data_IF_218093183110
#
_entry.id   IF_218093183110
#
_cell.length_a   1.000
_cell.length_b   1.000
_cell.length_c   1.000
_cell.angle_alpha   90.00
_cell.angle_beta   90.00
_cell.angle_gamma   90.00
#
_symmetry.space_group_name_H-M   'P 1'
#
loop_
_entity.id
_entity.type
_entity.pdbx_description
1 polymer ?
#
# COMPACT_ATOMS: atom_id res chain seq x y z
N UNK A 1 29.95 -62.63 -21.69
CA UNK A 1 30.17 -61.30 -21.30
C UNK A 1 29.20 -60.17 -21.00
N UNK A 2 28.11 -59.61 -21.21
CA UNK A 2 27.38 -58.75 -21.26
C UNK A 2 27.78 -57.71 -21.38
N UNK A 3 28.72 -56.20 -21.85
CA UNK A 3 28.80 -55.07 -21.63
C UNK A 3 27.72 -54.34 -21.41
N UNK A 4 27.54 -53.85 -19.92
CA UNK A 4 26.40 -52.58 -19.44
C UNK A 4 26.41 -51.64 -19.90
N UNK A 5 26.40 -50.82 -20.83
CA UNK A 5 25.85 -49.31 -21.45
C UNK A 5 24.95 -48.57 -20.39
N UNK A 6 25.14 -47.75 -19.60
CA UNK A 6 24.73 -47.28 -18.64
C UNK A 6 24.93 -45.38 -19.09
N UNK A 7 23.80 -44.67 -20.16
CA UNK A 7 23.26 -43.90 -20.21
C UNK A 7 22.94 -42.88 -18.82
N UNK A 8 24.13 -41.82 -18.78
CA UNK A 8 23.42 -41.06 -17.87
C UNK A 8 22.95 -39.73 -18.75
N UNK A 9 21.85 -39.44 -18.46
CA UNK A 9 20.54 -38.66 -18.67
C UNK A 9 20.84 -37.72 -17.78
N UNK A 10 21.24 -35.89 -18.55
CA UNK A 10 21.08 -35.18 -17.50
C UNK A 10 19.64 -34.70 -17.36
N UNK A 11 19.83 -34.83 -15.69
CA UNK A 11 18.63 -34.21 -14.87
C UNK A 11 18.23 -32.56 -15.03
N UNK A 12 17.41 -32.47 -16.02
CA UNK A 12 16.43 -31.29 -16.10
C UNK A 12 15.72 -30.58 -14.37
N UNK A 13 16.70 -30.06 -13.86
CA UNK A 13 16.19 -29.11 -12.30
C UNK A 13 14.82 -28.50 -12.94
N UNK A 14 13.60 -28.51 -13.00
CA UNK A 14 12.37 -27.55 -12.80
C UNK A 14 12.60 -27.36 -11.91
N UNK A 15 12.63 -25.87 -12.02
CA UNK A 15 12.44 -25.34 -10.47
C UNK A 15 11.34 -25.12 -10.32
N UNK A 16 10.70 -25.22 -9.17
CA UNK A 16 9.06 -25.37 -8.51
C UNK A 16 8.82 -23.83 -8.87
N UNK A 17 8.07 -23.33 -9.59
CA UNK A 17 7.53 -22.00 -9.50
C UNK A 17 6.62 -22.35 -8.14
N UNK A 18 7.35 -21.60 -6.69
CA UNK A 18 6.60 -21.85 -5.83
C UNK A 18 5.06 -20.86 -6.44
N UNK A 19 3.99 -20.99 -6.27
CA UNK A 19 2.82 -20.91 -6.42
C UNK A 19 2.94 -19.59 -4.89
N UNK A 20 3.83 -18.25 -5.30
CA UNK A 20 3.52 -17.23 -4.55
C UNK A 20 2.11 -16.32 -4.61
N UNK A 21 1.20 -17.21 -3.95
CA UNK A 21 -0.18 -16.02 -3.80
C UNK A 21 -0.14 -14.62 -2.96
N UNK A 22 -0.49 -14.26 -4.74
CA UNK A 22 -0.24 -12.86 -4.34
C UNK A 22 -1.34 -11.97 -3.08
N UNK A 23 -0.69 -11.60 -2.20
CA UNK A 23 -1.48 -10.92 -1.02
C UNK A 23 -2.16 -9.25 -1.60
N UNK A 24 -3.02 -9.45 -1.74
CA UNK A 24 -3.62 -8.40 -2.33
C UNK A 24 -4.64 -7.29 -1.05
N UNK A 25 -4.79 -6.44 -1.39
CA UNK A 25 -5.93 -5.95 -0.44
C UNK A 25 -6.36 -4.44 -1.69
N UNK A 26 -7.50 -4.41 -1.54
CA UNK A 26 -8.71 -3.28 -2.03
C UNK A 26 -9.29 -2.42 -0.92
N UNK A 27 -9.11 -1.65 -1.52
CA UNK A 27 -9.61 -0.42 -0.35
C UNK A 27 -10.50 0.48 -0.91
N UNK A 28 -11.24 1.19 -0.40
CA UNK A 28 -12.17 2.43 -0.97
C UNK A 28 -12.12 3.40 0.41
N UNK A 29 -11.24 4.75 0.13
CA UNK A 29 -10.71 5.51 0.68
C UNK A 29 -11.33 6.97 1.15
N UNK A 30 -11.97 7.63 2.10
CA UNK A 30 -12.48 8.42 2.24
C UNK A 30 -11.96 9.64 3.04
N UNK A 31 -11.36 10.73 2.25
CA UNK A 31 -10.45 11.84 2.65
C UNK A 31 -10.94 12.61 4.16
N UNK A 32 -10.40 12.13 5.07
CA UNK A 32 -11.04 12.80 5.92
C UNK A 32 -10.68 14.71 6.38
N UNK A 33 -11.39 15.71 6.56
CA UNK A 33 -11.21 17.12 7.21
C UNK A 33 -10.33 17.06 8.05
N UNK A 34 -9.16 17.63 7.82
CA UNK A 34 -8.23 18.53 9.17
C UNK A 34 -8.51 19.14 9.96
N UNK A 35 -8.00 19.14 11.35
CA UNK A 35 -7.77 20.64 12.03
C UNK A 35 -6.54 21.22 11.40
N UNK A 36 -6.42 22.26 11.13
CA UNK A 36 -5.89 23.16 11.04
C UNK A 36 -5.65 24.34 12.41
N UNK A 37 -4.28 24.50 12.34
CA UNK A 37 -3.93 25.64 13.26
C UNK A 37 -3.37 26.42 13.00
N UNK A 38 -3.45 28.11 12.97
CA UNK A 38 -2.42 29.18 12.20
C UNK A 38 -2.26 29.90 13.47
N UNK A 39 -1.00 30.34 13.36
CA UNK A 39 -0.35 31.36 14.76
C UNK A 39 -0.73 32.67 14.14
N UNK A 40 -1.39 33.57 14.50
CA UNK A 40 -1.59 34.90 14.61
C UNK A 40 -0.30 35.67 15.04
N UNK A 41 -0.50 36.65 15.75
CA UNK A 41 0.24 37.96 16.35
C UNK A 41 0.71 36.59 17.94
N UNK A 42 1.56 37.01 18.67
CA UNK A 42 2.39 36.65 19.44
C UNK A 42 1.52 36.16 20.54
N UNK A 43 0.57 34.76 20.94
CA UNK A 43 -0.01 34.35 22.02
C UNK A 43 -1.81 34.36 21.22
N UNK A 44 -1.45 34.60 20.06
CA UNK A 44 -3.16 34.33 19.20
C UNK A 44 -3.17 32.68 18.12
N UNK A 45 -4.03 31.97 18.77
CA UNK A 45 -3.78 30.66 18.21
C UNK A 45 -5.19 30.57 17.51
N UNK A 46 -5.63 30.56 16.32
CA UNK A 46 -6.66 29.94 15.61
C UNK A 46 -6.93 28.70 15.22
N UNK A 47 -8.29 28.22 15.45
CA UNK A 47 -8.29 26.84 14.73
C UNK A 47 -9.25 27.16 13.79
N UNK A 48 -8.80 26.08 13.08
CA UNK A 48 -9.35 25.77 11.39
C UNK A 48 -10.08 24.57 11.28
N UNK A 49 -11.13 23.99 10.12
CA UNK A 49 -11.26 23.14 9.60
C UNK A 49 -10.80 23.51 7.94
N UNK A 50 -10.23 22.45 7.43
CA UNK A 50 -9.55 22.36 6.39
C UNK A 50 -10.32 21.14 5.73
N UNK A 51 -11.01 21.55 4.45
CA UNK A 51 -11.74 20.61 3.69
C UNK A 51 -11.02 19.32 3.09
N UNK A 52 -11.89 18.72 2.98
CA UNK A 52 -11.19 17.20 2.13
C UNK A 52 -10.56 18.02 0.73
N UNK A 53 -9.63 17.39 0.01
CA UNK A 53 -9.16 17.87 -1.46
C UNK A 53 -10.24 16.95 -2.24
N UNK A 54 -9.84 15.30 -2.06
CA UNK A 54 -10.87 14.88 -2.76
C UNK A 54 -12.70 15.02 -1.64
N UNK A 55 -13.14 15.32 -2.58
CA UNK A 55 -14.63 15.27 -2.31
C UNK A 55 -15.17 13.66 -2.34
N UNK A 56 -14.97 12.67 -3.39
CA UNK A 56 -15.06 11.54 -3.66
C UNK A 56 -13.63 10.22 -3.08
N UNK A 57 -14.79 9.28 -2.32
CA UNK A 57 -14.07 8.77 -2.54
C UNK A 57 -13.17 7.55 -3.46
N UNK A 58 -12.13 7.53 -2.85
CA UNK A 58 -11.17 6.57 -4.00
C UNK A 58 -10.84 5.45 -3.78
N UNK A 59 -10.27 4.73 -4.93
CA UNK A 59 -10.25 3.40 -4.92
C UNK A 59 -8.21 3.06 -4.84
N UNK A 60 -8.69 1.96 -3.45
CA UNK A 60 -6.43 2.12 -3.60
C UNK A 60 -6.01 0.41 -3.71
N UNK A 61 -5.31 -0.09 -4.23
CA UNK A 61 -5.24 -1.65 -4.56
C UNK A 61 -3.81 -1.64 -3.95
N UNK A 62 -3.34 -2.31 -2.92
CA UNK A 62 -1.95 -2.68 -2.79
C UNK A 62 -1.66 -4.06 -2.92
N UNK A 63 -0.63 -4.44 -3.79
CA UNK A 63 -0.66 -6.13 -4.03
C UNK A 63 0.93 -5.88 -3.44
N UNK A 64 1.50 -7.32 -3.28
CA UNK A 64 2.33 -7.45 -2.39
C UNK A 64 3.14 -8.17 -3.92
N UNK A 65 4.46 -8.08 -4.29
CA UNK A 65 4.76 -7.99 -5.59
C UNK A 65 6.23 -9.03 -5.33
N UNK A 66 6.95 -9.16 -4.62
CA UNK A 66 8.19 -9.93 -3.89
C UNK A 66 8.73 -9.93 -2.75
N UNK A 67 9.05 -10.37 -2.68
CA UNK A 67 9.92 -10.83 -1.55
C UNK A 67 11.14 -9.88 -1.07
N UNK A 68 11.27 -9.01 0.10
CA UNK A 68 12.64 -7.96 0.10
C UNK A 68 13.78 -9.42 0.74
N UNK A 69 15.04 -9.22 0.21
CA UNK A 69 15.83 -10.03 0.96
C UNK A 69 16.33 -9.68 2.16
N UNK A 70 16.01 -9.04 3.07
CA UNK A 70 15.51 -8.78 4.47
C UNK A 70 14.32 -9.45 4.88
N UNK A 71 14.29 -10.39 5.90
CA UNK A 71 12.70 -11.00 6.04
C UNK A 71 11.92 -9.83 6.90
N UNK A 72 12.38 -8.62 6.93
CA UNK A 72 11.63 -7.60 7.25
C UNK A 72 10.39 -7.06 6.53
N UNK A 73 10.52 -7.21 5.19
CA UNK A 73 9.70 -6.26 4.74
C UNK A 73 9.94 -7.29 3.42
N UNK A 74 8.43 -6.87 2.79
CA UNK A 74 7.87 -6.71 1.27
C UNK A 74 7.95 -6.08 0.15
N UNK A 75 8.25 -6.53 -1.05
CA UNK A 75 7.53 -5.07 -1.57
C UNK A 75 6.39 -5.12 -2.23
N UNK A 76 6.22 -4.56 -2.63
CA UNK A 76 4.52 -4.05 -3.07
C UNK A 76 4.01 -2.70 -4.09
N UNK A 77 3.16 -2.53 -5.23
CA UNK A 77 2.89 -1.91 -6.13
C UNK A 77 1.64 -1.15 -5.50
N UNK A 78 1.46 -0.18 -5.75
CA UNK A 78 -0.17 1.05 -5.15
C UNK A 78 -0.67 1.47 -6.32
N UNK A 79 -1.70 0.77 -6.98
CA UNK A 79 -2.60 1.09 -8.01
C UNK A 79 -3.65 2.06 -7.18
N UNK A 80 -4.22 3.34 -7.92
CA UNK A 80 -5.06 3.91 -7.11
C UNK A 80 -5.71 4.70 -8.53
N UNK A 81 -6.83 5.46 -8.18
CA UNK A 81 -8.23 5.97 -8.68
C UNK A 81 -7.39 7.20 -9.17
N UNK A 82 -6.34 7.89 -8.42
CA UNK A 82 -5.58 9.09 -8.39
C UNK A 82 -4.40 8.98 -8.75
N UNK A 83 -3.83 9.76 -9.43
CA UNK A 83 -2.27 9.36 -9.67
C UNK A 83 -1.47 10.08 -9.11
N UNK A 84 -1.52 10.74 -8.18
CA UNK A 84 -0.65 10.98 -7.22
C UNK A 84 -0.36 9.90 -6.31
N UNK A 85 -1.24 9.13 -6.46
CA UNK A 85 -1.36 7.88 -5.02
C UNK A 85 -0.49 6.17 -5.63
N UNK A 86 -0.49 6.30 -7.10
CA UNK A 86 0.19 5.48 -7.84
C UNK A 86 1.76 5.16 -7.90
N UNK A 87 2.43 3.90 -7.44
CA UNK A 87 3.51 3.85 -7.14
C UNK A 87 4.01 2.02 -7.46
N UNK A 88 4.55 2.40 -7.92
CA UNK A 88 5.31 0.58 -8.58
C UNK A 88 6.18 0.15 -7.06
N UNK A 89 6.73 1.38 -6.49
CA UNK A 89 7.79 1.30 -4.91
C UNK A 89 7.49 1.57 -4.23
N UNK A 90 6.55 0.56 -3.38
CA UNK A 90 5.96 0.15 -2.32
C UNK A 90 6.80 -0.64 -1.29
N UNK A 91 6.55 -0.42 -0.03
CA UNK A 91 7.21 -1.47 0.87
C UNK A 91 6.13 -1.76 2.13
N UNK A 92 5.83 -3.44 1.77
CA UNK A 92 5.10 -4.01 2.73
C UNK A 92 6.00 -4.46 4.22
N UNK A 93 5.58 -3.79 5.20
CA UNK A 93 5.55 -4.43 6.56
C UNK A 93 4.89 -5.38 7.45
N UNK A 94 5.10 -6.30 6.87
CA UNK A 94 4.24 -7.55 7.53
C UNK A 94 2.80 -7.28 7.37
N UNK A 95 2.34 -7.28 9.05
CA UNK A 95 0.63 -7.02 8.98
C UNK A 95 0.21 -5.79 9.76
N UNK A 96 1.51 -4.57 9.64
CA UNK A 96 1.58 -3.53 10.45
C UNK A 96 0.96 -2.63 9.11
N UNK A 97 1.68 -2.06 7.95
CA UNK A 97 1.39 -0.96 7.32
C UNK A 97 2.47 -1.31 5.86
N UNK A 98 2.07 -0.43 4.93
CA UNK A 98 2.56 -0.23 4.06
C UNK A 98 2.98 1.20 3.72
N UNK A 99 4.37 1.48 3.00
CA UNK A 99 4.80 2.49 3.13
C UNK A 99 5.20 2.86 1.42
N UNK A 100 4.89 4.04 0.80
CA UNK A 100 5.95 4.14 -0.35
C UNK A 100 6.50 5.59 0.12
N UNK A 101 6.85 6.11 -1.64
CA UNK A 101 7.13 7.34 -1.77
C UNK A 101 8.31 8.09 -0.60
N UNK A 102 9.27 7.27 0.06
CA UNK A 102 10.18 7.75 0.92
C UNK A 102 9.48 8.52 2.39
N UNK A 103 8.38 7.28 2.76
CA UNK A 103 7.68 7.39 3.79
C UNK A 103 6.39 8.71 3.55
N UNK A 104 6.38 9.54 2.78
CA UNK A 104 5.01 10.20 2.28
C UNK A 104 3.77 9.79 2.42
N UNK A 105 3.32 8.24 1.94
CA UNK A 105 2.59 7.59 1.71
C UNK A 105 2.99 6.18 3.25
N UNK A 106 1.74 6.44 3.97
CA UNK A 106 1.70 5.32 4.73
C UNK A 106 0.44 4.93 4.53
N UNK A 107 0.19 3.58 4.83
CA UNK A 107 -1.25 2.54 5.08
C UNK A 107 -1.00 2.02 6.14
N UNK A 108 -1.72 1.68 7.22
CA UNK A 108 -2.18 1.32 8.81
C UNK A 108 -2.99 -0.08 8.28
N UNK A 109 -2.39 -1.03 8.21
CA UNK A 109 -3.14 -1.79 7.94
C UNK A 109 -4.05 -2.73 9.16
N UNK A 110 -3.45 -2.55 10.39
CA UNK A 110 -4.49 -2.49 11.53
C UNK A 110 -5.48 -1.88 11.77
N UNK A 111 -5.69 -0.31 11.33
CA UNK A 111 -6.99 0.00 11.11
C UNK A 111 -7.62 0.84 9.86
N UNK A 112 -6.72 0.44 8.70
CA UNK A 112 -7.04 0.71 7.92
C UNK A 112 -7.18 2.39 6.95
N UNK A 113 -6.28 3.11 8.01
CA UNK A 113 -6.02 4.74 8.01
C UNK A 113 -5.12 4.85 6.99
N UNK A 114 -4.96 5.69 5.60
CA UNK A 114 -3.85 6.85 5.01
C UNK A 114 -3.51 7.71 5.05
N UNK A 115 -1.99 8.14 5.59
CA UNK A 115 -2.08 9.17 5.64
C UNK A 115 -0.93 9.64 4.49
N UNK A 116 -1.15 10.90 3.75
CA UNK A 116 -0.31 11.40 2.74
C UNK A 116 0.54 12.71 3.46
N UNK A 117 1.78 12.94 3.03
CA UNK A 117 2.55 14.21 3.24
C UNK A 117 2.98 14.68 2.26
N UNK A 118 2.13 15.76 1.63
CA UNK A 118 2.46 16.59 0.01
C UNK A 118 3.11 17.70 1.02
N UNK A 119 4.52 18.32 0.09
CA UNK A 119 4.88 19.52 -0.15
C UNK A 119 4.86 20.43 -1.07
N UNK A 120 4.51 21.87 -0.28
CA UNK A 120 3.94 22.38 -1.75
C UNK A 120 5.64 23.16 -2.25
N UNK A 121 5.65 24.24 -3.49
CA UNK A 121 6.50 24.67 -3.53
C UNK A 121 7.41 25.76 -2.85
N UNK A 122 6.12 26.47 -1.92
CA UNK A 122 6.68 27.37 -0.78
C UNK A 122 7.35 26.91 0.04
N UNK A 123 7.78 25.00 0.43
CA UNK A 123 7.67 24.47 1.51
C UNK A 123 7.08 24.39 2.53
N UNK A 124 6.12 24.48 2.30
CA UNK A 124 4.85 24.46 3.29
C UNK A 124 4.41 23.27 2.86
N UNK A 125 4.40 22.16 4.37
CA UNK A 125 3.79 20.82 4.08
C UNK A 125 2.22 20.58 4.78
N UNK A 126 1.77 20.03 4.10
CA UNK A 126 0.04 19.84 4.49
C UNK A 126 0.18 17.89 4.17
N UNK A 127 -0.67 18.02 5.34
CA UNK A 127 -0.75 16.36 5.62
C UNK A 127 -2.49 16.15 5.16
N UNK A 128 -3.11 14.82 4.77
CA UNK A 128 -4.06 13.96 4.27
C UNK A 128 -4.10 13.01 4.79
N UNK A 129 -5.44 12.72 5.34
CA UNK A 129 -5.71 11.47 6.06
C UNK A 129 -7.04 10.81 5.22
N UNK A 130 -6.80 9.74 5.78
CA UNK A 130 -8.22 8.89 4.75
C UNK A 130 -8.50 7.81 5.50
N UNK A 131 -9.77 7.48 5.84
CA UNK A 131 -10.12 6.63 6.47
C UNK A 131 -10.63 5.68 4.97
N UNK A 132 -9.95 3.88 5.38
CA UNK A 132 -10.42 3.42 4.48
C UNK A 132 -11.31 2.06 5.19
N UNK A 133 -11.75 1.33 3.65
CA UNK A 133 -12.57 0.26 3.65
C UNK A 133 -12.10 -1.02 3.14
N UNK A 134 -12.08 -2.17 3.49
CA UNK A 134 -11.55 -3.23 2.67
C UNK A 134 -12.73 -3.92 1.99
N UNK A 135 -12.45 -4.01 0.83
CA UNK A 135 -13.65 -4.83 -0.24
C UNK A 135 -13.37 -6.26 -0.61
N UNK A 136 -12.27 -6.56 -0.15
CA UNK A 136 -11.29 -7.43 -0.71
C UNK A 136 -12.27 -9.14 -0.06
N UNK A 137 -13.24 -8.50 1.04
CA UNK A 137 -13.71 -9.29 1.75
C UNK A 137 -15.35 -9.55 1.78
N UNK A 138 -16.17 -8.55 0.49
CA UNK A 138 -17.63 -8.97 0.29
C UNK A 138 -17.59 -9.52 -0.65
N UNK A 139 -17.18 -9.92 -1.89
CA UNK A 139 -17.12 -10.78 -2.58
C UNK A 139 -17.16 -12.22 -1.95
N UNK A 140 -16.28 -13.16 -1.14
CA UNK A 140 -16.35 -13.95 -1.06
C UNK A 140 -17.71 -14.76 -0.04
N UNK A 141 -18.68 -13.39 0.12
CA UNK A 141 -19.82 -14.14 0.92
C UNK A 141 -20.94 -14.36 0.00
N UNK A 142 -20.63 -13.98 -1.50
CA UNK A 142 -21.95 -13.88 -2.45
C UNK A 142 -22.05 -15.00 -3.07
N UNK A 143 -20.96 -16.24 -3.23
CA UNK A 143 -20.85 -17.02 -3.76
C UNK A 143 -21.29 -18.54 -3.04
N UNK A 144 -22.35 -18.19 -1.62
CA UNK A 144 -21.88 -19.14 -0.81
C UNK A 144 -23.93 -19.57 -0.37
N UNK A 145 -24.55 -18.75 -1.17
CA UNK A 145 -26.20 -18.83 -1.68
C UNK A 145 -26.78 -19.49 -2.38
#
# INVERSE_FOLDING_TARGET
MPLVLALLAPGAAAQADEDFELEQLELVCIEQPMRAVSFGEPGELSYGEQAPKEADPIEVRVTKSRPGEDFNYDFAIIESSTDDLETDEAIWLGDKQVEAQQGRFKLNLSNLVMTLTETDPDGSAHFRRFECENRSGEEAAAESD
#
